data_IF_637061053271
#
_entry.id   IF_637061053271
#
_cell.length_a   1.000
_cell.length_b   1.000
_cell.length_c   1.000
_cell.angle_alpha   90.00
_cell.angle_beta   90.00
_cell.angle_gamma   90.00
#
_symmetry.space_group_name_H-M   'P 1'
#
loop_
_entity.id
_entity.type
_entity.pdbx_description
1 polymer ?
#
# COMPACT_ATOMS: atom_id res chain seq x y z
N UNK A 1 31.40 20.40 -54.36
CA UNK A 1 30.29 21.31 -55.46
C UNK A 1 28.69 20.42 -55.29
N UNK A 2 27.90 21.21 -54.73
CA UNK A 2 26.81 21.92 -54.29
C UNK A 2 25.64 20.69 -54.10
N UNK A 3 25.70 20.79 -52.50
CA UNK A 3 24.66 20.13 -51.35
C UNK A 3 23.41 21.15 -51.04
N UNK A 4 23.87 22.36 -51.93
CA UNK A 4 22.94 23.73 -50.83
C UNK A 4 21.75 23.92 -51.83
N UNK A 5 21.57 23.70 -53.03
CA UNK A 5 20.55 23.93 -53.42
C UNK A 5 18.93 23.58 -53.47
N UNK A 6 19.18 22.54 -52.62
CA UNK A 6 17.55 21.55 -52.53
C UNK A 6 17.14 21.91 -51.15
N UNK A 7 17.65 22.19 -50.56
CA UNK A 7 17.00 22.97 -48.83
C UNK A 7 15.89 23.66 -48.98
N UNK A 8 16.05 24.78 -50.14
CA UNK A 8 15.29 25.94 -49.77
C UNK A 8 13.78 25.49 -50.87
N UNK A 9 13.75 24.36 -51.26
CA UNK A 9 12.27 23.68 -52.03
C UNK A 9 11.30 22.83 -51.11
N UNK A 10 12.20 22.43 -49.87
CA UNK A 10 11.74 21.79 -48.75
C UNK A 10 10.83 22.57 -47.81
N UNK A 11 10.86 23.75 -47.72
CA UNK A 11 10.93 24.65 -46.78
C UNK A 11 9.09 25.34 -47.39
N UNK A 12 8.90 25.70 -48.69
CA UNK A 12 7.71 26.01 -49.42
C UNK A 12 6.74 25.19 -49.39
N UNK A 13 6.78 24.03 -49.07
CA UNK A 13 5.79 23.37 -49.43
C UNK A 13 4.75 22.60 -48.35
N UNK A 14 5.54 23.06 -47.12
CA UNK A 14 4.64 23.21 -45.67
C UNK A 14 3.93 24.15 -45.40
N UNK A 15 3.44 25.24 -46.32
CA UNK A 15 2.74 26.21 -45.72
C UNK A 15 1.51 26.61 -46.59
N UNK A 16 0.96 25.49 -47.44
CA UNK A 16 -0.55 25.19 -48.04
C UNK A 16 -1.22 24.48 -47.79
N UNK A 17 -0.92 24.20 -46.78
CA UNK A 17 -2.57 23.16 -45.89
C UNK A 17 -3.34 24.00 -45.07
N UNK A 18 -3.76 24.92 -44.83
CA UNK A 18 -4.09 25.86 -44.02
C UNK A 18 -5.27 26.26 -44.82
N UNK A 19 -6.35 25.85 -45.59
CA UNK A 19 -7.29 26.31 -46.19
C UNK A 19 -8.20 25.14 -46.88
N UNK A 20 -9.03 24.97 -46.26
CA UNK A 20 -10.20 24.69 -46.63
C UNK A 20 -11.46 23.48 -45.29
N UNK A 21 -12.22 24.20 -44.64
CA UNK A 21 -13.76 23.80 -44.82
C UNK A 21 -14.55 24.19 -43.74
N UNK A 22 -15.13 25.53 -44.05
CA UNK A 22 -16.30 25.54 -43.96
C UNK A 22 -17.54 25.11 -44.36
N UNK A 23 -18.12 24.30 -43.87
CA UNK A 23 -19.23 23.60 -44.10
C UNK A 23 -19.98 23.25 -43.01
N UNK A 24 -21.33 24.26 -43.20
CA UNK A 24 -22.24 24.40 -41.76
C UNK A 24 -23.39 23.00 -42.60
N UNK A 25 -23.02 22.08 -41.47
CA UNK A 25 -23.88 21.08 -41.50
C UNK A 25 -25.26 20.85 -39.84
N UNK A 26 -25.87 21.77 -39.82
CA UNK A 26 -26.89 21.66 -39.10
C UNK A 26 -27.56 20.12 -38.33
N UNK A 27 -26.71 19.83 -37.48
CA UNK A 27 -27.05 18.79 -37.06
C UNK A 27 -27.48 18.90 -35.71
N UNK A 28 -29.01 19.30 -35.75
CA UNK A 28 -29.81 19.56 -34.37
C UNK A 28 -29.60 18.30 -33.46
N UNK A 29 -29.00 17.61 -32.73
CA UNK A 29 -28.95 16.57 -31.43
C UNK A 29 -28.72 17.81 -30.36
N UNK A 30 -29.90 17.59 -29.59
CA UNK A 30 -29.96 18.16 -28.43
C UNK A 30 -28.66 18.19 -27.31
N UNK A 31 -27.51 18.24 -27.50
CA UNK A 31 -26.36 17.84 -26.52
C UNK A 31 -26.46 19.82 -26.26
N UNK A 32 -26.85 19.84 -25.16
CA UNK A 32 -26.43 21.06 -24.66
C UNK A 32 -24.72 21.18 -24.70
N UNK A 33 -23.85 21.69 -25.32
CA UNK A 33 -22.70 22.40 -25.52
C UNK A 33 -22.15 23.29 -23.78
N UNK A 34 -21.82 22.28 -23.03
CA UNK A 34 -21.59 23.09 -21.95
C UNK A 34 -20.07 23.94 -22.11
N UNK A 35 -20.11 25.07 -22.25
CA UNK A 35 -19.25 25.79 -22.78
C UNK A 35 -18.36 26.28 -21.15
N UNK A 36 -17.73 25.16 -20.87
CA UNK A 36 -17.25 25.50 -19.31
C UNK A 36 -15.45 24.26 -19.40
N UNK A 37 -14.59 24.72 -18.53
CA UNK A 37 -13.33 24.29 -18.26
C UNK A 37 -13.61 23.39 -17.10
N UNK A 38 -13.46 21.85 -18.00
CA UNK A 38 -13.61 20.74 -16.92
C UNK A 38 -13.01 20.72 -16.00
N UNK A 39 -13.56 20.53 -14.95
CA UNK A 39 -12.80 20.25 -13.31
C UNK A 39 -11.56 19.12 -13.36
N UNK A 40 -10.30 20.43 -12.61
CA UNK A 40 -9.40 19.62 -12.57
C UNK A 40 -9.34 18.57 -11.08
N UNK A 41 -8.87 17.13 -11.13
CA UNK A 41 -8.71 16.95 -9.59
C UNK A 41 -7.16 16.53 -9.39
N UNK A 42 -6.68 16.76 -8.45
CA UNK A 42 -5.43 16.44 -7.32
C UNK A 42 -5.82 16.31 -6.60
N UNK A 43 -5.80 14.41 -6.23
CA UNK A 43 -5.84 13.43 -5.51
C UNK A 43 -4.93 12.39 -4.96
N UNK A 44 -5.12 12.75 -3.43
CA UNK A 44 -4.27 12.07 -2.49
C UNK A 44 -4.51 11.49 -1.64
N UNK A 45 -3.84 10.42 -0.84
CA UNK A 45 -4.79 9.89 0.52
C UNK A 45 -3.86 10.44 1.62
N UNK A 46 -4.72 11.19 3.06
CA UNK A 46 -3.71 11.29 3.93
C UNK A 46 -3.35 9.64 4.80
N UNK A 47 -2.34 9.83 5.61
CA UNK A 47 -2.04 8.41 6.65
C UNK A 47 -2.85 8.51 7.66
N UNK A 48 -3.36 7.49 8.51
CA UNK A 48 -3.62 7.53 9.69
C UNK A 48 -2.70 8.32 10.37
N UNK A 49 -3.96 9.02 11.53
CA UNK A 49 -2.91 9.25 12.54
C UNK A 49 -2.69 8.09 13.59
N UNK A 50 -1.44 8.05 13.91
CA UNK A 50 -0.69 6.57 15.16
C UNK A 50 -1.57 7.37 15.91
N UNK A 51 -2.48 6.27 17.14
CA UNK A 51 -2.26 6.16 18.41
C UNK A 51 -1.87 4.69 18.82
N UNK A 52 -0.27 5.21 19.20
CA UNK A 52 0.58 3.90 19.48
C UNK A 52 0.33 3.86 21.04
N UNK A 53 -0.53 2.44 21.24
CA UNK A 53 -0.87 2.29 22.71
C UNK A 53 0.37 1.34 23.50
N UNK A 54 1.21 0.61 22.48
CA UNK A 54 2.50 0.36 23.36
C UNK A 54 3.59 1.61 22.68
N UNK A 55 4.08 1.80 23.83
CA UNK A 55 5.27 2.13 23.98
C UNK A 55 6.53 1.95 23.21
N UNK A 56 6.26 0.93 21.66
CA UNK A 56 7.25 0.64 20.91
C UNK A 56 7.05 0.87 19.81
N UNK A 57 7.67 1.75 18.68
CA UNK A 57 8.14 2.31 17.83
C UNK A 57 8.13 1.49 17.08
N UNK A 58 6.83 1.15 16.18
CA UNK A 58 6.68 0.81 15.00
C UNK A 58 7.07 2.01 13.92
N UNK A 59 8.18 1.34 13.25
CA UNK A 59 8.84 2.93 11.85
C UNK A 59 7.52 2.21 10.87
N UNK A 60 7.57 3.27 10.02
CA UNK A 60 6.78 3.21 9.05
C UNK A 60 5.92 2.12 7.89
N UNK A 61 5.20 1.24 9.03
CA UNK A 61 4.69 0.12 8.38
C UNK A 61 3.60 0.80 7.22
N UNK A 62 3.20 0.98 5.84
CA UNK A 62 2.59 1.19 5.23
C UNK A 62 0.84 1.33 5.43
N UNK A 63 0.76 1.74 6.51
CA UNK A 63 -0.61 2.02 6.29
C UNK A 63 -1.04 3.37 5.37
N UNK A 64 -0.74 3.50 4.62
CA UNK A 64 -1.19 4.54 3.77
C UNK A 64 -1.67 3.36 2.49
N UNK A 65 -2.98 3.71 2.16
CA UNK A 65 -3.91 3.87 1.36
C UNK A 65 -3.16 3.94 -0.24
N UNK A 66 -3.34 3.56 -1.33
CA UNK A 66 -1.89 4.08 -2.66
C UNK A 66 -2.99 3.81 -3.48
N UNK A 67 -3.67 4.46 -4.21
CA UNK A 67 -4.66 3.94 -5.34
C UNK A 67 -3.55 3.61 -6.45
N UNK A 68 -4.45 2.50 -7.59
CA UNK A 68 -4.19 1.35 -8.36
C UNK A 68 -4.67 1.95 -9.23
N UNK A 69 -3.50 1.49 -10.44
CA UNK A 69 -4.64 1.86 -12.61
C UNK A 69 -6.00 1.53 -12.23
N UNK A 70 -6.77 1.74 -12.79
CA UNK A 70 -8.34 0.79 -12.24
C UNK A 70 -9.53 1.50 -11.15
N UNK A 71 -8.75 2.23 -10.14
CA UNK A 71 -9.39 2.80 -9.11
C UNK A 71 -10.58 3.76 -9.45
N UNK A 72 -11.87 3.84 -8.73
CA UNK A 72 -12.26 4.78 -9.22
C UNK A 72 -13.02 5.98 -7.47
N UNK A 73 -13.31 6.94 -7.89
CA UNK A 73 -13.52 8.09 -6.73
C UNK A 73 -14.85 8.13 -7.20
N UNK A 74 -16.00 8.75 -6.26
CA UNK A 74 -17.44 9.30 -6.61
C UNK A 74 -17.27 10.91 -6.02
N UNK A 75 -17.44 11.72 -7.18
CA UNK A 75 -17.66 13.50 -6.80
C UNK A 75 -18.89 14.00 -6.63
N UNK A 76 -19.38 14.68 -5.75
CA UNK A 76 -20.45 15.28 -5.81
C UNK A 76 -20.99 16.46 -5.38
N UNK A 77 -21.52 17.58 -6.36
CA UNK A 77 -21.48 19.37 -6.15
C UNK A 77 -22.88 19.44 -5.25
N UNK A 78 -22.78 20.59 -4.96
CA UNK A 78 -24.09 20.73 -3.98
C UNK A 78 -23.89 22.35 -4.48
N UNK A 79 -25.05 23.11 -4.62
CA UNK A 79 -25.11 24.60 -4.27
C UNK A 79 -25.45 24.92 -2.80
N UNK A 80 -25.48 26.31 -2.77
CA UNK A 80 -25.58 27.13 -1.15
C UNK A 80 -26.85 26.08 -0.41
N UNK A 81 -27.57 25.78 -1.00
CA UNK A 81 -29.34 25.57 -0.59
C UNK A 81 -29.32 23.90 -0.33
N UNK A 82 -28.04 23.24 -0.64
CA UNK A 82 -27.94 21.81 -0.74
C UNK A 82 -28.35 21.40 -2.15
N UNK A 83 -28.85 21.72 -3.18
CA UNK A 83 -29.30 21.32 -4.25
C UNK A 83 -28.39 20.56 -5.28
N UNK A 84 -28.11 19.50 -5.44
CA UNK A 84 -27.64 19.06 -6.10
C UNK A 84 -27.13 19.35 -7.68
N UNK A 85 -26.09 19.92 -8.12
CA UNK A 85 -25.60 20.06 -9.14
C UNK A 85 -24.71 18.72 -10.02
N UNK A 86 -23.95 18.34 -9.23
CA UNK A 86 -23.64 16.88 -9.84
C UNK A 86 -23.38 16.00 -8.83
N UNK A 87 -24.16 14.85 -9.44
CA UNK A 87 -24.79 13.40 -8.52
C UNK A 87 -23.71 12.32 -8.71
N UNK A 88 -22.96 12.34 -7.98
CA UNK A 88 -22.32 11.21 -8.19
C UNK A 88 -21.26 10.82 -9.10
N UNK A 89 -20.75 11.70 -9.83
CA UNK A 89 -20.17 11.55 -11.24
C UNK A 89 -18.25 10.96 -10.84
N UNK A 90 -18.21 9.47 -11.66
CA UNK A 90 -17.17 8.74 -11.44
C UNK A 90 -15.93 9.19 -12.45
N UNK A 91 -14.79 9.26 -11.45
CA UNK A 91 -13.52 9.48 -11.96
C UNK A 91 -12.89 8.20 -11.87
N UNK A 92 -12.36 8.01 -12.79
CA UNK A 92 -10.96 7.30 -13.26
C UNK A 92 -9.41 7.07 -12.71
N UNK A 93 -8.90 6.42 -11.75
CA UNK A 93 -7.79 6.80 -12.47
C UNK A 93 -6.77 5.49 -13.15
N UNK A 94 -5.63 6.19 -14.14
CA UNK A 94 -5.31 5.07 -14.73
C UNK A 94 -3.80 5.01 -14.70
N UNK A 95 -3.15 5.33 -13.24
CA UNK A 95 -2.22 4.97 -12.70
C UNK A 95 -1.11 6.59 -12.52
N UNK A 96 -1.83 7.42 -13.48
CA UNK A 96 -1.43 8.48 -13.13
C UNK A 96 -2.08 9.94 -13.38
N UNK A 97 -3.46 9.91 -13.97
CA UNK A 97 -4.09 11.37 -13.41
C UNK A 97 -5.73 10.52 -13.57
N UNK A 98 -6.71 11.00 -12.91
CA UNK A 98 -8.25 11.08 -12.75
C UNK A 98 -8.75 11.31 -14.10
N UNK A 99 -9.85 10.98 -14.70
CA UNK A 99 -10.43 11.27 -15.75
C UNK A 99 -11.72 10.85 -15.40
N UNK A 100 -12.59 11.24 -15.92
CA UNK A 100 -14.20 10.96 -15.96
C UNK A 100 -14.26 9.70 -16.70
N UNK A 101 -14.81 8.92 -15.83
CA UNK A 101 -15.58 7.26 -16.23
C UNK A 101 -16.52 7.39 -16.71
N UNK A 102 -16.36 7.82 -18.31
CA UNK A 102 -18.20 7.23 -18.85
C UNK A 102 -18.67 5.85 -19.39
N UNK A 103 -17.64 4.63 -18.63
CA UNK A 103 -17.82 3.63 -18.79
C UNK A 103 -19.16 3.34 -17.49
N UNK A 104 -18.88 4.26 -16.32
CA UNK A 104 -19.68 3.74 -15.07
C UNK A 104 -20.47 5.36 -14.80
N UNK A 105 -20.69 6.07 -15.96
CA UNK A 105 -21.26 7.62 -15.76
C UNK A 105 -22.35 7.25 -16.49
N UNK A 106 -22.98 6.63 -16.89
CA UNK A 106 -24.38 6.28 -18.05
C UNK A 106 -25.16 7.02 -17.61
N UNK A 107 -25.23 7.89 -18.40
CA UNK A 107 -26.38 9.27 -18.21
C UNK A 107 -25.94 10.18 -17.46
N UNK A 108 -24.10 10.15 -17.06
CA UNK A 108 -23.55 11.31 -16.50
C UNK A 108 -22.60 11.65 -17.29
N UNK A 109 -22.36 13.31 -16.79
CA UNK A 109 -21.36 14.14 -17.49
C UNK A 109 -20.29 14.77 -16.73
N UNK A 110 -18.84 14.68 -17.23
CA UNK A 110 -18.30 15.69 -16.71
C UNK A 110 -18.44 16.88 -15.54
N UNK A 111 -17.78 16.94 -14.54
CA UNK A 111 -18.02 18.26 -13.61
C UNK A 111 -17.58 19.27 -14.47
N UNK A 112 -18.14 20.85 -14.75
CA UNK A 112 -17.68 21.44 -15.26
C UNK A 112 -17.76 22.77 -14.36
N UNK A 113 -16.83 23.65 -14.33
CA UNK A 113 -17.16 25.09 -13.72
C UNK A 113 -18.22 25.40 -13.81
N UNK A 114 -18.71 25.45 -12.18
CA UNK A 114 -20.66 26.18 -12.42
C UNK A 114 -19.95 27.13 -10.84
N UNK A 115 -20.50 28.39 -11.28
CA UNK A 115 -20.29 29.35 -10.26
C UNK A 115 -21.42 29.81 -9.12
N UNK A 116 -22.47 28.71 -9.19
CA UNK A 116 -23.01 28.05 -8.26
C UNK A 116 -22.79 26.98 -7.21
N UNK A 117 -21.93 26.33 -7.53
CA UNK A 117 -21.90 25.31 -6.89
C UNK A 117 -20.61 25.76 -5.98
N UNK A 118 -20.92 25.40 -4.47
CA UNK A 118 -19.50 26.27 -3.38
C UNK A 118 -19.94 24.83 -2.12
N UNK A 119 -20.39 23.50 -2.11
CA UNK A 119 -20.11 22.34 -1.58
C UNK A 119 -19.35 21.26 -2.73
N UNK A 120 -18.30 20.42 -2.14
CA UNK A 120 -18.07 19.56 -2.94
C UNK A 120 -17.70 18.67 -1.96
N UNK A 121 -18.06 17.10 -2.23
CA UNK A 121 -17.46 16.29 -1.66
C UNK A 121 -16.77 14.48 -2.78
N UNK A 122 -15.87 14.37 -2.32
CA UNK A 122 -15.47 13.07 -2.89
C UNK A 122 -15.46 11.84 -1.94
N UNK A 123 -15.30 10.79 -2.56
CA UNK A 123 -15.17 9.33 -1.63
C UNK A 123 -14.34 8.55 -2.67
N UNK A 124 -14.04 7.49 -2.03
CA UNK A 124 -13.61 5.90 -2.50
C UNK A 124 -13.97 4.94 -1.45
N UNK A 125 -13.94 3.57 -1.95
CA UNK A 125 -14.40 3.37 -3.29
C UNK A 125 -16.00 3.81 -4.08
N UNK A 126 -15.88 3.85 -5.20
CA UNK A 126 -17.02 4.45 -6.02
C UNK A 126 -18.37 3.39 -5.89
N UNK A 127 -19.35 3.70 -5.78
CA UNK A 127 -20.21 3.34 -5.78
C UNK A 127 -21.58 3.61 -6.73
N UNK A 128 -22.28 3.31 -7.07
CA UNK A 128 -23.59 3.86 -8.18
C UNK A 128 -24.56 3.39 -7.04
N UNK A 129 -24.78 2.93 -5.65
CA UNK A 129 -25.34 3.17 -4.38
C UNK A 129 -25.54 4.52 -3.98
N UNK A 130 -23.96 5.19 -3.69
CA UNK A 130 -24.51 6.28 -3.32
C UNK A 130 -24.93 7.38 -4.23
N UNK A 131 -25.82 7.37 -5.32
CA UNK A 131 -26.40 8.30 -5.81
C UNK A 131 -27.92 8.43 -5.18
N UNK A 132 -27.66 9.63 -5.39
CA UNK A 132 -28.39 11.06 -4.51
C UNK A 132 -28.12 10.91 -2.76
N UNK A 133 -26.79 10.67 -2.62
CA UNK A 133 -26.04 10.93 -1.29
C UNK A 133 -25.83 12.13 -0.90
N UNK A 134 -25.69 12.87 -0.21
CA UNK A 134 -25.82 14.12 -0.34
C UNK A 134 -24.75 14.99 1.18
N UNK A 135 -24.21 13.63 1.71
CA UNK A 135 -23.17 13.91 3.07
C UNK A 135 -22.60 12.90 3.43
N UNK A 136 -21.78 13.14 4.29
CA UNK A 136 -20.82 11.66 4.85
C UNK A 136 -21.18 10.74 5.24
N UNK A 137 -22.27 11.12 5.95
CA UNK A 137 -22.79 10.31 6.85
C UNK A 137 -23.83 9.26 6.09
N UNK A 138 -24.14 9.62 5.16
CA UNK A 138 -25.09 8.86 3.82
C UNK A 138 -24.14 7.94 3.86
N UNK A 139 -22.89 8.31 2.63
CA UNK A 139 -21.80 6.97 2.34
C UNK A 139 -21.29 6.38 3.30
N UNK A 140 -21.19 6.62 4.78
CA UNK A 140 -20.81 6.05 6.65
C UNK A 140 -22.12 4.46 6.51
N UNK A 141 -23.42 4.69 5.95
CA UNK A 141 -24.78 4.21 6.05
C UNK A 141 -24.57 3.20 4.81
N UNK A 142 -23.78 3.08 3.49
CA UNK A 142 -23.44 2.58 2.51
C UNK A 142 -22.41 1.63 2.43
N UNK A 143 -20.97 2.16 3.01
CA UNK A 143 -19.81 1.59 2.96
C UNK A 143 -19.40 0.69 4.45
N UNK A 144 -20.33 0.02 5.00
CA UNK A 144 -20.00 -0.50 6.28
C UNK A 144 -19.00 -1.67 6.55
N UNK A 145 -17.79 -1.12 6.85
CA UNK A 145 -16.61 -2.59 7.10
C UNK A 145 -16.73 -3.65 6.93
N UNK A 146 -16.32 -4.62 6.33
CA UNK A 146 -16.91 -5.96 6.33
C UNK A 146 -16.34 -7.19 7.82
N UNK A 147 -16.78 -7.98 8.22
CA UNK A 147 -16.41 -8.37 9.65
C UNK A 147 -14.84 -9.21 9.21
N UNK A 148 -15.51 -10.00 7.78
CA UNK A 148 -14.01 -10.79 7.06
C UNK A 148 -13.27 -10.04 6.04
N UNK A 149 -12.21 -9.91 6.58
CA UNK A 149 -11.30 -8.56 5.29
C UNK A 149 -9.99 -9.33 5.11
N UNK A 150 -9.94 -10.85 5.28
CA UNK A 150 -8.67 -11.95 5.22
C UNK A 150 -8.41 -11.55 3.32
N UNK A 151 -9.31 -11.46 2.44
CA UNK A 151 -8.81 -10.65 1.20
C UNK A 151 -8.87 -9.20 1.18
N UNK A 152 -7.35 -9.12 0.36
CA UNK A 152 -7.13 -7.91 -0.56
C UNK A 152 -8.28 -7.07 -0.76
N UNK A 153 -9.40 -7.24 -1.51
CA UNK A 153 -10.62 -6.88 -2.00
C UNK A 153 -11.51 -5.96 -0.79
N UNK A 154 -11.83 -7.26 -0.12
CA UNK A 154 -12.47 -6.74 0.98
C UNK A 154 -12.06 -6.23 2.39
N UNK A 155 -10.62 -6.04 1.99
CA UNK A 155 -10.26 -5.02 3.40
C UNK A 155 -9.60 -3.34 2.59
N UNK A 156 -9.79 -3.05 0.90
CA UNK A 156 -10.01 -2.27 0.38
C UNK A 156 -11.26 -1.72 0.35
N UNK A 157 -12.32 -2.31 0.18
CA UNK A 157 -13.23 -1.84 0.03
C UNK A 157 -14.27 -1.50 1.43
N UNK A 158 -13.93 -2.39 2.47
CA UNK A 158 -14.11 -1.62 4.03
C UNK A 158 -13.06 -0.33 4.28
N UNK A 159 -12.51 0.07 3.89
CA UNK A 159 -11.48 1.56 3.79
C UNK A 159 -12.48 2.37 2.90
N UNK A 160 -13.61 3.08 3.72
CA UNK A 160 -13.99 4.50 3.05
C UNK A 160 -13.23 5.60 3.34
N UNK A 161 -12.51 6.02 2.12
CA UNK A 161 -12.23 7.51 2.49
C UNK A 161 -13.28 8.90 2.20
N UNK A 162 -12.82 9.86 2.82
CA UNK A 162 -13.66 10.82 2.59
C UNK A 162 -13.26 12.22 2.32
N UNK A 163 -13.45 13.24 1.56
CA UNK A 163 -13.18 14.55 1.35
C UNK A 163 -14.57 15.23 1.17
N UNK A 164 -14.34 16.48 2.05
CA UNK A 164 -15.19 17.94 1.63
C UNK A 164 -14.15 19.54 1.45
N UNK A 165 -15.10 19.91 0.73
CA UNK A 165 -14.51 21.29 0.99
C UNK A 165 -16.25 22.59 1.36
N UNK A 166 -16.33 22.68 2.23
CA UNK A 166 -17.41 23.25 2.09
C UNK A 166 -17.09 24.99 2.61
N UNK A 167 -15.93 25.22 2.00
CA UNK A 167 -15.53 26.94 1.31
C UNK A 167 -16.54 27.96 0.93
N UNK A 168 -17.69 27.53 0.41
CA UNK A 168 -18.65 28.27 0.02
C UNK A 168 -18.68 29.24 -1.70
N UNK A 169 -17.44 28.48 -2.00
CA UNK A 169 -16.90 28.97 -3.28
C UNK A 169 -16.87 28.22 -4.11
N UNK A 170 -17.16 28.76 -5.71
CA UNK A 170 -17.22 27.79 -7.07
C UNK A 170 -15.39 27.73 -7.10
N UNK A 171 -15.22 26.29 -7.35
CA UNK A 171 -13.50 26.32 -7.70
C UNK A 171 -13.70 25.53 -9.20
N UNK A 172 -12.47 25.79 -9.40
CA UNK A 172 -11.87 25.01 -11.12
C UNK A 172 -10.74 23.75 -10.96
N UNK A 173 -10.78 23.80 -9.72
CA UNK A 173 -9.73 22.75 -9.25
C UNK A 173 -10.11 21.90 -7.60
N UNK A 174 -10.42 20.47 -7.82
CA UNK A 174 -10.10 20.18 -6.44
C UNK A 174 -8.34 19.70 -6.08
N UNK A 175 -8.21 20.23 -4.79
CA UNK A 175 -7.76 19.19 -4.47
C UNK A 175 -7.54 18.26 -3.09
N UNK A 176 -7.64 17.45 -3.21
CA UNK A 176 -8.97 16.38 -3.05
C UNK A 176 -7.30 15.53 -2.00
N UNK A 177 -7.48 15.31 -0.41
CA UNK A 177 -6.68 15.10 0.26
C UNK A 177 -7.99 14.28 1.47
N UNK A 178 -7.82 12.51 0.97
CA UNK A 178 -8.50 11.99 1.42
C UNK A 178 -8.11 11.63 2.77
N UNK A 179 -9.40 11.27 3.98
CA UNK A 179 -8.94 11.00 5.27
C UNK A 179 -9.82 9.75 5.56
N UNK A 180 -9.15 8.85 6.43
CA UNK A 180 -10.05 7.31 6.38
C UNK A 180 -11.31 8.23 7.25
N UNK A 181 -12.34 7.32 7.07
CA UNK A 181 -13.72 7.76 7.27
C UNK A 181 -13.73 6.46 8.68
N UNK A 182 -13.19 5.71 8.45
CA UNK A 182 -12.86 4.73 9.65
C UNK A 182 -11.55 4.49 10.56
N UNK A 183 -11.63 3.74 11.69
CA UNK A 183 -10.06 3.58 12.63
C UNK A 183 -9.60 1.79 11.83
N UNK A 184 -8.26 2.20 12.11
CA UNK A 184 -7.57 0.88 11.78
C UNK A 184 -7.60 0.41 12.90
N UNK A 185 -7.42 -0.68 13.15
CA UNK A 185 -6.60 -2.01 14.21
C UNK A 185 -5.49 -2.39 13.43
N UNK A 186 -4.11 -2.37 13.74
CA UNK A 186 -2.48 -3.19 13.51
C UNK A 186 -2.40 -3.80 14.76
N UNK A 187 -2.20 -5.74 14.25
CA UNK A 187 -1.52 -6.35 15.19
C UNK A 187 -0.41 -6.85 14.82
N UNK A 188 1.08 -6.68 15.53
CA UNK A 188 1.89 -7.06 14.83
C UNK A 188 2.79 -8.41 15.81
N UNK A 189 2.38 -9.56 15.78
CA UNK A 189 3.16 -10.35 17.35
C UNK A 189 4.74 -10.38 16.59
N UNK A 190 5.64 -10.11 17.86
CA UNK A 190 6.70 -9.79 16.81
C UNK A 190 8.09 -10.86 17.81
N UNK A 191 8.96 -11.17 17.68
CA UNK A 191 10.04 -11.78 17.92
C UNK A 191 11.42 -10.69 18.02
N UNK A 192 11.69 -10.48 19.08
CA UNK A 192 13.00 -9.51 19.23
C UNK A 192 14.33 -10.46 19.19
N UNK A 193 15.04 -9.49 18.65
CA UNK A 193 16.44 -10.23 18.62
C UNK A 193 17.37 -9.43 18.35
N UNK A 194 18.62 -9.68 18.36
CA UNK A 194 20.39 -8.57 17.91
C UNK A 194 20.75 -9.37 17.03
N UNK A 195 21.33 -8.49 16.28
CA UNK A 195 21.85 -9.24 15.13
C UNK A 195 23.27 -8.73 15.19
N UNK A 196 24.34 -9.96 15.48
CA UNK A 196 25.53 -9.35 15.42
C UNK A 196 25.83 -8.31 16.95
N UNK A 197 24.79 -8.38 17.99
CA UNK A 197 25.05 -7.64 19.02
C UNK A 197 25.27 -6.40 19.14
N UNK A 198 24.76 -5.85 17.65
CA UNK A 198 24.94 -4.35 17.57
C UNK A 198 23.31 -3.73 16.72
N UNK A 199 22.71 -4.41 16.02
CA UNK A 199 21.34 -4.04 16.12
C UNK A 199 20.22 -4.90 16.62
N UNK A 200 18.91 -4.24 17.03
CA UNK A 200 17.98 -4.88 17.08
C UNK A 200 17.05 -4.51 16.02
N UNK A 201 16.67 -6.18 15.92
CA UNK A 201 15.97 -6.45 14.89
C UNK A 201 14.62 -6.91 15.74
N UNK A 202 13.60 -6.76 15.09
CA UNK A 202 12.12 -7.09 15.42
C UNK A 202 11.27 -7.51 13.96
N UNK A 203 10.92 -9.10 14.47
CA UNK A 203 9.79 -9.26 13.09
C UNK A 203 9.03 -10.30 13.09
N UNK A 204 7.55 -9.94 12.26
CA UNK A 204 6.70 -10.87 13.07
C UNK A 204 6.63 -12.31 12.05
N UNK A 205 6.96 -13.70 12.82
CA UNK A 205 6.88 -14.72 12.62
C UNK A 205 6.19 -15.44 11.81
N UNK A 206 6.49 -16.02 10.95
CA UNK A 206 5.58 -17.00 9.83
C UNK A 206 4.82 -17.78 10.73
N UNK A 207 5.17 -18.04 11.73
CA UNK A 207 4.56 -19.64 12.80
C UNK A 207 2.64 -18.87 13.15
N UNK A 208 2.92 -17.95 12.60
CA UNK A 208 1.45 -16.90 13.32
C UNK A 208 0.25 -17.38 12.38
N UNK A 209 -1.01 -17.65 12.94
CA UNK A 209 -2.18 -18.36 11.95
C UNK A 209 -3.49 -17.82 12.98
N UNK A 210 -4.52 -18.21 12.26
CA UNK A 210 -5.81 -17.84 12.94
C UNK A 210 -6.52 -16.40 13.78
N UNK A 211 -5.43 -15.45 13.28
CA UNK A 211 -5.80 -14.12 13.86
C UNK A 211 -7.02 -13.83 13.92
N UNK A 212 -7.48 -13.16 14.83
CA UNK A 212 -8.76 -12.62 14.81
C UNK A 212 -8.92 -11.43 16.00
N UNK A 213 -9.88 -10.44 15.06
CA UNK A 213 -10.09 -9.47 16.34
C UNK A 213 -11.62 -9.54 17.39
N UNK A 214 -11.74 -9.85 18.31
CA UNK A 214 -13.27 -9.39 19.26
C UNK A 214 -13.41 -7.91 19.61
N UNK A 215 -14.00 -7.33 18.47
CA UNK A 215 -14.53 -5.74 18.87
C UNK A 215 -16.34 -6.15 19.48
N UNK A 216 -16.45 -6.32 20.35
CA UNK A 216 -18.12 -6.49 21.01
C UNK A 216 -18.21 -8.26 20.98
N UNK A 217 -19.06 -8.56 20.58
CA UNK A 217 -19.38 -10.30 20.43
C UNK A 217 -18.56 -11.01 19.75
N UNK A 218 -19.10 -10.26 18.33
CA UNK A 218 -18.18 -10.54 16.90
C UNK A 218 -17.25 -10.92 17.07
N UNK A 219 -16.18 -11.68 16.25
CA UNK A 219 -15.06 -12.17 15.52
C UNK A 219 -14.86 -11.20 14.24
N UNK A 220 -13.89 -10.79 14.19
CA UNK A 220 -13.12 -10.13 13.01
C UNK A 220 -11.91 -10.75 12.71
N UNK A 221 -11.75 -10.54 11.42
CA UNK A 221 -10.97 -11.09 10.33
C UNK A 221 -9.85 -10.22 10.08
N UNK A 222 -8.39 -10.27 10.08
CA UNK A 222 -7.48 -8.87 9.67
C UNK A 222 -7.37 -9.45 8.70
N UNK A 223 -7.13 -8.35 7.45
CA UNK A 223 -6.09 -8.80 6.25
C UNK A 223 -4.18 -9.12 6.73
N UNK A 224 -3.79 -9.87 6.44
CA UNK A 224 -2.66 -9.76 6.42
C UNK A 224 -1.59 -9.09 5.47
N UNK A 225 -0.72 -8.20 5.97
CA UNK A 225 0.32 -7.11 4.77
C UNK A 225 1.19 -8.43 4.55
N UNK A 226 1.67 -7.63 3.93
CA UNK A 226 3.12 -7.74 3.62
C UNK A 226 4.62 -8.18 4.19
N UNK A 227 4.22 -7.16 5.43
CA UNK A 227 5.13 -7.08 6.24
C UNK A 227 4.87 -8.19 7.69
N UNK A 228 4.07 -8.86 7.57
CA UNK A 228 3.76 -9.82 8.39
C UNK A 228 2.54 -9.26 9.08
N UNK A 229 2.17 -8.10 9.55
CA UNK A 229 1.17 -7.20 10.08
C UNK A 229 -0.64 -7.87 10.06
N UNK A 230 -1.14 -8.12 10.71
CA UNK A 230 -2.38 -7.72 10.52
C UNK A 230 -3.41 -7.07 10.89
N UNK A 231 -4.00 -6.52 9.75
CA UNK A 231 -4.59 -4.85 9.51
C UNK A 231 -6.63 -5.04 9.55
N UNK A 232 -6.73 -4.44 9.73
CA UNK A 232 -8.66 -4.18 9.84
C UNK A 232 -9.11 -3.15 10.24
N UNK A 233 -10.34 -2.82 9.07
CA UNK A 233 -10.90 -1.26 9.09
C UNK A 233 -11.99 -1.82 10.36
N UNK A 234 -12.17 -0.95 11.19
CA UNK A 234 -13.76 -1.11 12.09
C UNK A 234 -14.57 0.20 11.90
N UNK A 235 -15.90 0.43 12.31
CA UNK A 235 -16.12 1.51 12.43
C UNK A 235 -15.91 2.23 13.76
N UNK A 236 -16.00 3.58 13.66
CA UNK A 236 -15.33 4.18 14.98
C UNK A 236 -16.63 3.99 16.02
N UNK A 237 -15.83 3.31 17.21
CA UNK A 237 -17.14 3.28 18.49
C UNK A 237 -16.33 3.43 19.90
N UNK A 238 -16.76 3.54 21.18
CA UNK A 238 -16.38 3.15 22.22
C UNK A 238 -16.67 1.75 22.67
N UNK A 239 -15.31 0.63 22.68
CA UNK A 239 -15.40 -0.16 22.79
C UNK A 239 -14.06 -0.86 23.66
N UNK A 240 -14.03 -1.85 24.12
CA UNK A 240 -12.91 -3.02 24.35
C UNK A 240 -12.83 -3.82 23.24
N UNK A 241 -11.07 -3.89 22.71
CA UNK A 241 -10.49 -4.96 21.49
C UNK A 241 -10.14 -5.62 22.24
N UNK A 242 -10.13 -7.15 21.84
CA UNK A 242 -9.37 -8.01 22.27
C UNK A 242 -8.56 -8.66 20.92
N UNK A 243 -7.91 -8.93 20.66
CA UNK A 243 -6.77 -10.23 19.82
C UNK A 243 -6.74 -11.31 20.31
N UNK A 244 -6.96 -12.66 18.97
CA UNK A 244 -6.29 -13.74 19.44
C UNK A 244 -5.26 -14.01 18.29
N UNK A 245 -4.82 -14.79 18.42
CA UNK A 245 -3.55 -15.40 17.54
C UNK A 245 -3.38 -16.93 18.26
N UNK A 246 -2.64 -17.77 17.22
CA UNK A 246 -2.15 -19.01 17.20
C UNK A 246 -0.47 -18.71 17.39
N UNK A 247 0.05 -19.06 17.67
CA UNK A 247 1.61 -19.15 18.06
C UNK A 247 2.30 -20.24 18.52
N UNK A 248 3.17 -21.17 17.48
CA UNK A 248 3.67 -22.59 17.96
C UNK A 248 2.66 -23.51 18.46
N UNK A 249 1.36 -23.45 17.75
CA UNK A 249 -0.13 -24.45 18.14
C UNK A 249 -0.18 -23.85 19.90
N UNK A 250 -0.12 -22.58 20.33
CA UNK A 250 -0.93 -22.03 21.55
C UNK A 250 -1.59 -21.10 21.37
N UNK A 251 -2.84 -21.03 21.73
CA UNK A 251 -3.54 -19.77 21.27
C UNK A 251 -2.90 -18.42 22.78
N UNK A 252 -2.50 -17.72 21.67
CA UNK A 252 -2.32 -16.21 22.48
C UNK A 252 -3.50 -14.75 22.50
N UNK A 253 -3.36 -14.43 23.36
CA UNK A 253 -4.35 -13.27 23.03
C UNK A 253 -3.97 -11.98 24.11
N UNK A 254 -4.75 -10.83 23.64
CA UNK A 254 -4.33 -9.39 24.58
C UNK A 254 -5.69 -8.81 23.98
N UNK A 255 -5.70 -8.25 25.02
CA UNK A 255 -6.64 -6.76 25.45
C UNK A 255 -6.54 -5.37 25.65
N UNK A 256 -7.01 -4.32 24.89
CA UNK A 256 -7.00 -2.69 25.12
C UNK A 256 -8.09 -3.04 26.10
N UNK A 257 -8.05 -1.95 27.07
CA UNK A 257 -9.37 -1.37 27.42
C UNK A 257 -10.32 -0.71 27.06
N UNK A 258 -11.49 -0.22 27.05
CA UNK A 258 -12.78 0.45 26.61
C UNK A 258 -11.96 1.76 26.25
N UNK A 259 -11.88 1.72 24.99
CA UNK A 259 -11.34 2.80 24.37
C UNK A 259 -12.15 3.73 23.27
N UNK A 260 -12.29 4.92 22.90
CA UNK A 260 -12.83 5.80 22.08
C UNK A 260 -11.98 5.57 20.51
N UNK A 261 -12.49 4.87 19.76
CA UNK A 261 -12.01 4.14 18.74
C UNK A 261 -12.46 5.41 17.89
N UNK A 262 -11.70 6.63 17.25
CA UNK A 262 -11.34 7.88 16.29
C UNK A 262 -11.30 7.20 14.87
N UNK A 263 -12.50 7.49 13.93
CA UNK A 263 -11.76 7.52 12.61
C UNK A 263 -10.32 8.57 12.48
N UNK A 264 -10.12 8.05 11.18
CA UNK A 264 -8.92 8.70 10.83
C UNK A 264 -7.83 8.04 11.72
N UNK A 265 -7.56 6.94 12.63
CA UNK A 265 -6.91 6.81 13.96
C UNK A 265 -6.16 5.33 13.30
N UNK A 266 -5.14 5.29 13.56
CA UNK A 266 -4.38 3.50 13.96
C UNK A 266 -4.19 3.31 15.33
N UNK A 267 -4.80 2.20 15.57
CA UNK A 267 -4.53 1.69 16.76
C UNK A 267 -3.63 0.44 16.49
N UNK A 268 -2.01 0.64 16.65
CA UNK A 268 -1.36 -0.43 16.83
C UNK A 268 -0.56 -1.49 18.13
N UNK A 269 -0.87 -2.56 18.28
CA UNK A 269 -0.82 -3.97 19.20
C UNK A 269 0.70 -4.59 18.67
N UNK A 270 1.91 -4.55 19.49
CA UNK A 270 2.92 -4.91 18.86
C UNK A 270 3.32 -5.98 20.08
N UNK A 271 2.53 -7.20 20.44
CA UNK A 271 3.26 -8.05 22.01
C UNK A 271 4.14 -8.50 21.27
N UNK A 272 5.34 -8.75 21.83
CA UNK A 272 6.61 -9.69 21.94
C UNK A 272 6.51 -10.85 22.49
N UNK A 273 6.21 -11.82 21.49
CA UNK A 273 6.32 -12.89 22.09
C UNK A 273 7.69 -14.17 22.58
N UNK A 274 8.53 -12.87 22.13
CA UNK A 274 10.29 -13.60 22.77
C UNK A 274 11.24 -12.84 22.13
N UNK A 275 12.55 -12.80 22.98
CA UNK A 275 13.27 -12.22 23.23
C UNK A 275 14.57 -13.09 22.77
N UNK A 276 14.91 -13.32 21.62
CA UNK A 276 15.91 -15.04 22.11
C UNK A 276 17.48 -13.96 21.63
N UNK A 277 17.35 -12.51 22.18
CA UNK A 277 18.98 -11.96 22.32
C UNK A 277 19.36 -11.67 21.15
N UNK A 278 21.15 -11.77 21.27
CA UNK A 278 21.93 -11.63 20.27
C UNK A 278 21.84 -13.44 19.14
N UNK A 279 21.50 -12.84 18.12
CA UNK A 279 21.29 -13.93 16.93
C UNK A 279 22.66 -14.01 16.45
N UNK A 280 23.89 -15.19 16.78
CA UNK A 280 24.93 -15.43 15.94
C UNK A 280 25.17 -16.37 15.16
N UNK A 281 26.16 -17.02 14.51
CA UNK A 281 26.43 -18.17 13.65
C UNK A 281 26.18 -19.62 14.90
N UNK A 282 26.60 -18.97 16.13
CA UNK A 282 26.21 -21.06 16.77
C UNK A 282 24.87 -20.92 17.27
N UNK A 283 24.04 -20.20 16.71
CA UNK A 283 21.94 -20.36 16.66
C UNK A 283 21.95 -20.45 15.48
N UNK A 284 22.55 -20.22 14.52
CA UNK A 284 22.07 -20.31 13.23
C UNK A 284 21.60 -21.70 12.46
N UNK A 285 20.45 -21.62 11.78
CA UNK A 285 19.57 -22.51 11.35
C UNK A 285 19.40 -22.75 9.90
N UNK A 286 19.56 -24.09 9.62
CA UNK A 286 19.71 -24.51 7.97
C UNK A 286 17.81 -23.70 7.57
N UNK A 287 18.26 -23.25 6.85
CA UNK A 287 16.59 -22.06 5.89
C UNK A 287 17.44 -20.32 6.41
N UNK A 288 17.81 -20.11 7.50
CA UNK A 288 18.25 -18.67 7.72
C UNK A 288 18.81 -18.00 6.44
N UNK A 289 18.70 -16.25 6.68
CA UNK A 289 18.73 -15.68 5.58
C UNK A 289 20.29 -14.82 5.91
N UNK A 290 20.88 -15.18 5.19
CA UNK A 290 22.56 -14.14 5.16
C UNK A 290 21.86 -13.08 4.26
N UNK A 291 22.05 -11.85 5.26
CA UNK A 291 22.11 -10.76 4.59
C UNK A 291 22.80 -9.56 4.50
N UNK A 292 23.06 -8.67 4.38
CA UNK A 292 23.95 -6.92 4.47
C UNK A 292 23.00 -6.10 4.48
N UNK A 293 23.72 -4.71 5.45
CA UNK A 293 23.12 -3.67 5.24
C UNK A 293 24.07 -2.91 4.26
N UNK A 294 23.70 -1.77 3.95
CA UNK A 294 24.01 -0.68 2.93
C UNK A 294 25.48 -0.28 3.63
N UNK A 295 26.20 -0.81 4.75
CA UNK A 295 27.40 -0.70 5.29
C UNK A 295 28.30 -2.23 5.11
N UNK A 296 27.43 -2.94 4.13
CA UNK A 296 28.33 -3.97 3.98
C UNK A 296 28.61 -4.79 5.25
N UNK A 297 27.80 -5.00 5.97
CA UNK A 297 28.06 -5.74 7.23
C UNK A 297 27.07 -7.04 6.87
N UNK A 298 27.50 -8.13 7.49
CA UNK A 298 26.77 -9.11 7.01
C UNK A 298 26.03 -9.68 8.42
N UNK A 299 24.91 -10.37 8.16
CA UNK A 299 24.22 -10.64 9.49
C UNK A 299 23.28 -12.02 8.88
N UNK A 300 23.03 -12.76 9.84
CA UNK A 300 22.11 -13.59 10.19
C UNK A 300 20.87 -13.37 10.64
N UNK A 301 19.61 -13.85 9.67
CA UNK A 301 18.31 -13.70 9.73
C UNK A 301 17.23 -14.98 10.15
N UNK A 302 16.92 -15.01 11.19
CA UNK A 302 16.04 -16.31 11.35
C UNK A 302 15.40 -16.90 10.19
N UNK A 303 15.05 -18.10 9.54
CA UNK A 303 14.29 -18.06 8.57
C UNK A 303 12.62 -18.10 8.54
N UNK A 304 12.39 -17.32 10.15
CA UNK A 304 10.75 -17.73 10.07
C UNK A 304 10.35 -16.40 10.21
N UNK A 305 11.40 -15.35 9.72
CA UNK A 305 10.80 -13.85 9.65
C UNK A 305 10.12 -13.93 7.71
N UNK A 306 8.74 -13.22 8.11
CA UNK A 306 7.85 -13.03 6.86
C UNK A 306 8.20 -11.92 6.01
N UNK A 307 8.78 -11.03 6.21
CA UNK A 307 9.89 -9.93 5.26
C UNK A 307 10.96 -9.49 5.88
N UNK A 308 12.02 -9.29 4.81
CA UNK A 308 13.35 -8.41 5.50
C UNK A 308 12.67 -6.94 5.19
N UNK A 309 13.58 -6.41 6.03
CA UNK A 309 13.80 -4.79 5.98
C UNK A 309 14.47 -4.36 4.54
N UNK A 310 13.66 -3.31 4.07
CA UNK A 310 14.07 -2.80 2.83
C UNK A 310 15.80 -2.40 2.76
N UNK A 311 16.56 -2.18 4.16
CA UNK A 311 17.34 -1.52 3.94
C UNK A 311 18.85 -3.37 3.80
N UNK A 312 18.07 -4.10 4.00
CA UNK A 312 18.90 -5.47 4.03
C UNK A 312 18.71 -6.36 2.64
N UNK A 313 19.79 -6.37 1.66
CA UNK A 313 20.30 -7.22 0.94
C UNK A 313 20.38 -8.69 1.31
N UNK A 314 19.30 -10.12 1.11
CA UNK A 314 19.67 -10.96 1.07
C UNK A 314 20.85 -11.91 0.18
N UNK A 315 21.84 -12.11 0.35
CA UNK A 315 22.76 -12.81 -0.15
C UNK A 315 22.75 -14.51 -0.36
N UNK A 316 21.95 -14.93 0.57
CA UNK A 316 21.76 -16.52 0.37
C UNK A 316 21.03 -16.91 1.68
N UNK A 317 20.82 -18.45 1.73
CA UNK A 317 20.38 -19.15 3.12
C UNK A 317 21.30 -19.89 3.14
N UNK A 318 21.32 -19.78 4.75
CA UNK A 318 22.36 -21.14 5.47
C UNK A 318 21.25 -22.86 5.07
N UNK A 319 22.08 -23.59 4.81
CA UNK A 319 22.26 -24.61 4.01
C UNK A 319 22.15 -25.84 5.32
N UNK A 320 23.81 -25.57 5.37
CA UNK A 320 24.25 -25.98 7.01
C UNK A 320 24.61 -25.35 7.70
N UNK A 321 24.51 -25.44 9.39
CA UNK A 321 25.45 -24.96 10.35
C UNK A 321 25.98 -26.23 11.07
N UNK A 322 27.25 -25.84 11.63
CA UNK A 322 27.95 -26.59 12.53
C UNK A 322 29.51 -26.48 12.63
N UNK A 323 29.75 -27.24 13.49
CA UNK A 323 31.58 -27.17 13.86
C UNK A 323 32.09 -28.03 12.54
N UNK A 324 33.37 -26.96 12.15
CA UNK A 324 34.34 -28.29 11.77
C UNK A 324 35.28 -29.27 11.98
N UNK A 325 36.23 -29.21 12.02
CA UNK A 325 37.18 -30.40 12.34
C UNK A 325 38.29 -29.47 13.46
N UNK A 326 38.22 -27.80 13.47
CA UNK A 326 38.94 -27.67 14.82
C UNK A 326 37.93 -26.92 15.04
N UNK A 327 36.97 -27.26 15.81
CA UNK A 327 35.89 -26.78 16.95
C UNK A 327 34.98 -25.46 15.88
N UNK A 328 35.51 -24.77 14.88
CA UNK A 328 34.79 -23.47 14.80
C UNK A 328 33.52 -23.63 14.21
N UNK A 329 32.54 -22.58 14.40
CA UNK A 329 31.32 -22.37 13.51
C UNK A 329 31.52 -22.55 11.79
N UNK A 330 31.03 -23.18 11.43
CA UNK A 330 30.90 -23.23 9.90
C UNK A 330 29.31 -23.37 9.15
N UNK A 331 28.75 -21.90 8.35
CA UNK A 331 27.77 -22.14 7.86
C UNK A 331 28.49 -22.58 6.53
N UNK A 332 27.16 -23.72 5.58
CA UNK A 332 27.84 -23.94 4.04
C UNK A 332 26.56 -23.22 3.51
N UNK A 333 27.04 -22.39 2.40
CA UNK A 333 26.14 -22.26 1.83
C UNK A 333 26.13 -22.90 0.29
N UNK A 334 25.27 -23.19 -0.79
CA UNK A 334 24.74 -23.93 -1.42
C UNK A 334 24.95 -23.26 -3.19
N UNK A 335 26.04 -23.25 -3.68
CA UNK A 335 25.71 -22.12 -5.02
C UNK A 335 26.00 -22.30 -6.24
N UNK A 336 25.52 -22.55 -7.20
CA UNK A 336 25.53 -22.64 -8.94
C UNK A 336 26.60 -22.08 -9.25
N UNK A 337 27.78 -22.64 -9.66
CA UNK A 337 28.55 -21.73 -10.49
C UNK A 337 28.08 -21.81 -11.76
N UNK A 338 29.21 -20.51 -12.56
CA UNK A 338 29.10 -20.25 -14.12
C UNK A 338 28.63 -21.94 -15.07
N UNK A 339 29.58 -22.15 -14.71
CA UNK A 339 29.55 -23.87 -15.68
C UNK A 339 28.45 -24.82 -15.13
N UNK A 340 27.70 -24.83 -14.16
CA UNK A 340 26.58 -25.33 -13.83
C UNK A 340 27.18 -26.35 -12.61
N UNK A 341 28.15 -26.26 -12.55
CA UNK A 341 28.46 -26.94 -11.05
C UNK A 341 27.94 -26.37 -10.14
N UNK A 342 27.49 -27.08 -8.51
CA UNK A 342 26.75 -26.97 -7.68
C UNK A 342 27.78 -27.13 -6.07
N UNK A 343 28.92 -26.40 -5.86
CA UNK A 343 29.64 -26.54 -4.52
C UNK A 343 29.23 -26.35 -3.37
N UNK A 344 29.56 -26.78 -2.21
CA UNK A 344 29.12 -26.11 -0.96
C UNK A 344 30.75 -25.76 -0.63
N UNK A 345 30.63 -24.87 0.16
CA UNK A 345 31.38 -24.04 0.23
C UNK A 345 32.01 -23.77 2.00
N UNK A 346 32.62 -23.49 2.55
CA UNK A 346 32.23 -23.28 4.20
C UNK A 346 32.78 -21.52 3.90
N UNK A 347 31.71 -21.13 5.23
CA UNK A 347 31.90 -19.72 5.13
C UNK A 347 32.50 -19.26 6.65
N UNK A 348 33.97 -19.48 6.70
CA UNK A 348 34.40 -18.90 7.78
C UNK A 348 34.36 -17.62 8.90
N UNK A 349 33.70 -17.57 9.37
CA UNK A 349 33.74 -16.03 10.16
C UNK A 349 34.94 -14.43 10.24
N UNK A 350 35.63 -15.21 8.96
CA UNK A 350 35.84 -13.62 8.54
C UNK A 350 34.78 -13.45 7.43
N UNK A 351 34.33 -11.56 7.66
CA UNK A 351 33.60 -11.36 6.81
C UNK A 351 34.57 -10.79 5.21
N UNK A 352 35.87 -10.89 5.19
CA UNK A 352 36.50 -10.31 4.08
C UNK A 352 36.44 -11.91 3.01
N UNK A 353 36.49 -12.72 3.23
CA UNK A 353 35.98 -13.87 2.40
C UNK A 353 34.60 -14.08 1.31
N UNK A 354 33.29 -13.24 1.70
CA UNK A 354 32.37 -13.36 1.90
C UNK A 354 32.37 -12.56 0.15
N UNK A 355 33.08 -11.11 -0.07
CA UNK A 355 33.12 -10.45 -1.37
C UNK A 355 33.01 -11.33 -2.69
N UNK A 356 33.63 -12.47 -2.42
CA UNK A 356 33.64 -13.08 -3.36
C UNK A 356 32.54 -13.94 -4.03
N UNK A 357 32.03 -14.24 -2.97
CA UNK A 357 30.60 -14.90 -2.85
C UNK A 357 29.49 -13.84 -3.77
N UNK A 358 29.47 -12.49 -3.16
CA UNK A 358 28.56 -11.76 -3.30
C UNK A 358 27.81 -11.48 -5.11
N UNK A 359 29.43 -11.51 -5.96
CA UNK A 359 29.51 -11.76 -7.64
C UNK A 359 28.53 -12.40 -8.12
N UNK A 360 28.36 -13.83 -7.43
CA UNK A 360 27.86 -15.00 -8.15
C UNK A 360 26.45 -14.95 -7.81
N UNK A 361 25.49 -14.68 -6.84
CA UNK A 361 24.31 -14.53 -6.44
C UNK A 361 23.83 -13.48 -7.18
N UNK A 362 23.92 -12.50 -7.20
CA UNK A 362 23.69 -11.01 -8.08
C UNK A 362 22.94 -11.08 -9.24
N UNK A 363 23.97 -12.27 -9.82
CA UNK A 363 23.36 -12.93 -11.59
C UNK A 363 22.27 -13.95 -11.71
N UNK A 364 21.84 -14.47 -10.66
CA UNK A 364 20.53 -15.42 -10.59
C UNK A 364 19.63 -14.78 -10.07
N UNK A 365 19.24 -14.11 -9.18
CA UNK A 365 18.16 -13.70 -8.35
C UNK A 365 17.42 -11.80 -9.68
N UNK A 366 17.82 -12.01 -10.58
CA UNK A 366 17.22 -11.41 -11.73
C UNK A 366 15.73 -12.06 -12.12
N UNK A 367 14.76 -11.56 -11.92
CA UNK A 367 13.43 -11.97 -11.46
C UNK A 367 12.91 -13.50 -11.34
N UNK A 368 12.65 -13.68 -10.19
CA UNK A 368 11.15 -13.99 -9.90
C UNK A 368 10.84 -13.86 -8.80
N UNK A 369 9.71 -12.85 -8.55
CA UNK A 369 9.05 -12.59 -7.39
C UNK A 369 8.77 -14.03 -6.66
N UNK A 370 9.60 -14.17 -5.44
CA UNK A 370 8.82 -15.30 -4.97
C UNK A 370 7.48 -14.48 -4.33
N UNK A 371 6.11 -14.61 -4.73
CA UNK A 371 5.22 -14.17 -3.73
C UNK A 371 4.91 -16.14 -3.40
N UNK A 372 5.45 -15.92 -1.84
CA UNK A 372 3.96 -17.00 -0.90
C UNK A 372 3.08 -16.45 -0.52
#
# INVERSE_FOLDING_TARGET
MSMKKNLKYLLLLSLLSFMACNGDEKIDSGMVQQDGEALQLNVRVGDFAINDISNIRVTDSGSATTFENGDRIGVIVLDADNNVLSDNIPYKYDGSIWSFDSSNGEGKTAIYYDNKATVYFAYFPYSKEADNVINIDGLKGIFLPEGDQRSKDAYRASDLLVWSDTSGRPLKKLDIVFEHAYSLLSLSPSIKCKINGRRDFTYVPSSISDVSFNVGTEPLFPYQMNDGSYQIIISPKKTKVRWVYEYNKEMCSGAMSDTDLSANTCYTFAPILEDIGDYTLDKAQMGDFYCKDENNNGYLIPRDVIALSADMDCLGIVLKSGKDSEGEWVDYCKYKQKDGITEMHPMHGSINHIQSLIIYLNLFFTVTTFRF
#
